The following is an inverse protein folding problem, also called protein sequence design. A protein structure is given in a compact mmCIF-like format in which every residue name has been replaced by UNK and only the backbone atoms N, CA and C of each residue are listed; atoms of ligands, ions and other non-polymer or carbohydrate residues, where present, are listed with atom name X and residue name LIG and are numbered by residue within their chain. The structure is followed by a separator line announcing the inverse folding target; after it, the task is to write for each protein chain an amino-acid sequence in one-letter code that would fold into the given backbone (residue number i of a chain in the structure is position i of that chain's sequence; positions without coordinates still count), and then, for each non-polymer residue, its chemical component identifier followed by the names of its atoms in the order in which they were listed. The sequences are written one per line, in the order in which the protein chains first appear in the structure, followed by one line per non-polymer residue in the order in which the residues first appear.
data_IF_323481593027
#
_entry.id   IF_323481593027
#
_cell.length_a   1.000
_cell.length_b   1.000
_cell.length_c   1.000
_cell.angle_alpha   90.00
_cell.angle_beta   90.00
_cell.angle_gamma   90.00
#
_symmetry.space_group_name_H-M   'P 1'
#
loop_
_entity.id
_entity.type
_entity.pdbx_description
1 polymer ?
#
# COMPACT_ATOMS: atom_id res chain seq x y z
N UNK A 1 5.24 1.35 -25.07
CA UNK A 1 5.90 3.42 -25.58
C UNK A 1 6.68 3.50 -24.90
N UNK A 2 7.63 4.72 -25.00
CA UNK A 2 8.82 5.15 -24.00
C UNK A 2 7.77 5.92 -22.65
N UNK A 3 6.87 6.26 -22.96
CA UNK A 3 6.11 6.92 -21.98
C UNK A 3 4.88 6.41 -21.34
N UNK A 4 4.29 5.75 -22.07
CA UNK A 4 3.36 4.84 -21.63
C UNK A 4 3.13 3.21 -21.00
N UNK A 5 1.74 3.35 -20.66
CA UNK A 5 1.56 1.76 -19.65
C UNK A 5 2.54 0.44 -20.70
N UNK A 6 3.50 0.27 -19.77
CA UNK A 6 4.12 -0.87 -19.76
C UNK A 6 4.57 -1.20 -18.49
N UNK A 7 4.95 -2.76 -18.43
CA UNK A 7 5.64 -3.37 -17.58
C UNK A 7 7.01 -2.47 -16.63
N UNK A 8 7.72 -2.06 -17.79
CA UNK A 8 8.89 -1.40 -17.36
C UNK A 8 8.69 0.06 -16.52
N UNK A 9 7.48 0.84 -16.58
CA UNK A 9 7.38 2.08 -16.94
C UNK A 9 6.27 1.69 -15.04
N UNK A 10 5.36 1.15 -14.83
CA UNK A 10 5.14 0.77 -13.59
C UNK A 10 6.43 0.37 -13.08
N UNK A 11 7.21 -0.77 -13.15
CA UNK A 11 8.22 -0.85 -12.01
C UNK A 11 9.02 -0.07 -12.04
N UNK A 12 9.33 1.07 -12.77
CA UNK A 12 10.03 2.20 -12.82
C UNK A 12 9.64 3.35 -11.52
N UNK A 13 7.96 3.77 -12.01
CA UNK A 13 7.31 4.41 -10.93
C UNK A 13 7.50 3.81 -9.91
N UNK A 14 7.44 2.44 -9.40
CA UNK A 14 7.43 1.88 -7.89
C UNK A 14 8.89 2.10 -7.74
N UNK A 15 9.95 1.94 -8.14
CA UNK A 15 11.33 2.26 -7.43
C UNK A 15 11.72 3.38 -7.53
N UNK A 16 11.39 4.51 -8.22
CA UNK A 16 11.73 5.87 -7.71
C UNK A 16 10.42 6.40 -6.71
N UNK A 17 9.44 5.66 -6.28
CA UNK A 17 8.60 6.13 -5.29
C UNK A 17 9.14 5.45 -4.05
N UNK A 18 9.55 4.65 -4.08
CA UNK A 18 9.98 3.20 -2.82
C UNK A 18 11.47 4.18 -2.42
N UNK A 19 12.61 4.54 -3.62
CA UNK A 19 13.64 5.10 -3.15
C UNK A 19 13.12 6.84 -2.55
N UNK A 20 12.81 7.33 -2.80
CA UNK A 20 11.88 8.52 -2.46
C UNK A 20 11.38 8.73 -1.12
N UNK A 21 10.22 8.03 -1.18
CA UNK A 21 9.99 7.20 0.06
C UNK A 21 11.10 7.21 1.28
N UNK A 22 11.65 6.49 0.70
CA UNK A 22 12.92 6.05 2.18
C UNK A 22 14.20 7.34 2.15
N UNK A 23 14.14 8.16 1.17
CA UNK A 23 15.10 9.29 1.66
C UNK A 23 13.83 10.02 2.24
N UNK A 24 13.44 10.38 2.23
CA UNK A 24 12.14 11.11 3.41
C UNK A 24 11.91 10.20 4.36
N UNK A 25 11.77 8.91 4.31
CA UNK A 25 11.85 8.28 5.80
C UNK A 25 12.98 8.96 7.09
N UNK A 26 14.11 9.08 6.58
CA UNK A 26 15.49 8.92 6.61
C UNK A 26 15.79 10.12 7.27
N UNK A 27 15.47 11.14 6.49
CA UNK A 27 15.52 12.79 6.56
C UNK A 27 14.43 13.07 7.55
N UNK A 28 13.13 12.44 7.70
CA UNK A 28 12.00 12.93 8.93
C UNK A 28 12.68 11.58 10.62
N UNK A 29 13.12 10.98 10.24
CA UNK A 29 13.86 10.16 11.80
C UNK A 29 15.10 11.07 12.36
N UNK A 30 15.53 11.24 11.38
CA UNK A 30 16.79 12.73 11.37
C UNK A 30 16.40 13.83 12.09
N UNK A 31 15.23 14.40 12.13
CA UNK A 31 15.05 15.46 12.16
C UNK A 31 15.17 16.03 11.22
N UNK A 32 15.41 15.91 9.97
CA UNK A 32 15.92 17.36 8.75
C UNK A 32 14.36 17.60 8.13
N UNK A 33 14.31 18.56 7.23
CA UNK A 33 12.92 18.62 6.56
C UNK A 33 13.14 17.13 5.28
N UNK A 34 11.82 17.16 5.62
CA UNK A 34 11.28 15.85 4.78
C UNK A 34 9.83 15.82 4.20
N UNK A 35 9.90 15.76 2.76
CA UNK A 35 8.27 15.87 1.92
C UNK A 35 8.09 14.67 0.81
N UNK A 36 7.41 13.83 1.58
CA UNK A 36 6.72 12.40 0.49
C UNK A 36 6.23 12.99 -0.60
N UNK A 37 5.62 14.13 -0.99
CA UNK A 37 4.78 14.17 -2.16
C UNK A 37 5.53 14.12 -3.52
N UNK A 38 7.07 13.75 -3.76
CA UNK A 38 6.71 13.08 -5.03
C UNK A 38 7.48 11.72 -4.30
N UNK A 39 7.46 10.60 -3.41
CA UNK A 39 7.13 9.70 -3.44
C UNK A 39 6.01 9.00 -3.90
N UNK A 40 4.71 10.13 -3.48
CA UNK A 40 3.30 9.58 -3.35
C UNK A 40 3.04 10.02 -4.82
N UNK A 41 3.31 10.57 -5.59
CA UNK A 41 2.93 10.93 -6.91
C UNK A 41 3.31 10.19 -8.03
N UNK A 42 5.09 9.42 -7.65
CA UNK A 42 5.25 8.28 -8.62
C UNK A 42 4.73 7.31 -8.23
N UNK A 43 4.01 6.94 -7.11
CA UNK A 43 3.01 5.57 -6.49
C UNK A 43 2.04 5.82 -7.56
N UNK A 44 1.37 6.76 -7.17
CA UNK A 44 0.06 7.46 -7.89
C UNK A 44 0.10 6.98 -9.37
N UNK A 45 1.14 7.49 -10.39
CA UNK A 45 1.79 7.42 -11.60
C UNK A 45 1.69 5.69 -11.42
N UNK A 46 2.47 5.09 -10.56
CA UNK A 46 2.74 3.74 -11.05
C UNK A 46 1.30 3.20 -11.27
N UNK A 47 0.10 3.45 -10.11
CA UNK A 47 -1.05 2.83 -10.11
C UNK A 47 -1.49 3.26 -11.36
N UNK A 48 -2.04 4.54 -12.46
CA UNK A 48 -2.63 4.67 -13.45
C UNK A 48 -1.87 3.88 -14.26
N UNK A 49 -0.49 3.55 -14.23
CA UNK A 49 0.54 3.14 -15.53
C UNK A 49 -0.72 1.67 -15.24
N UNK A 50 -0.39 1.55 -14.20
CA UNK A 50 -0.70 -0.55 -14.01
C UNK A 50 -2.14 -0.98 -14.31
N UNK A 51 -3.16 0.06 -14.51
CA UNK A 51 -4.79 0.21 -14.40
C UNK A 51 -4.71 0.28 -16.05
N UNK A 52 -3.68 0.82 -16.67
CA UNK A 52 -4.00 0.75 -17.93
C UNK A 52 -2.57 -0.25 -19.17
N UNK A 53 -2.56 -0.22 -18.44
CA UNK A 53 -1.79 -1.92 -19.08
C UNK A 53 -2.57 -2.91 -20.35
N UNK A 54 -1.86 -2.54 -21.38
CA UNK A 54 -2.66 -3.54 -22.52
C UNK A 54 -2.66 -4.76 -22.19
N UNK A 55 -3.69 -5.70 -22.79
CA UNK A 55 -3.79 -6.95 -22.21
C UNK A 55 -2.74 -7.75 -21.89
N UNK A 56 -2.31 -8.22 -20.40
CA UNK A 56 -1.48 -9.28 -20.10
C UNK A 56 -2.32 -10.20 -19.52
N UNK A 57 -1.95 -11.53 -20.37
CA UNK A 57 -2.21 -12.98 -19.79
C UNK A 57 -1.22 -13.28 -19.66
N UNK A 58 -0.79 -13.71 -17.86
CA UNK A 58 -1.45 -13.41 -17.11
C UNK A 58 -0.91 -12.23 -16.80
N UNK A 59 -1.73 -11.72 -15.74
CA UNK A 59 -1.18 -10.60 -15.07
C UNK A 59 0.24 -10.24 -14.89
N UNK A 60 0.88 -9.29 -15.60
CA UNK A 60 2.38 -8.74 -15.27
C UNK A 60 2.68 -8.37 -14.00
N UNK A 61 1.98 -8.49 -12.98
CA UNK A 61 2.02 -8.00 -11.40
C UNK A 61 1.24 -8.75 -10.62
N UNK A 62 1.98 -9.76 -9.87
CA UNK A 62 1.25 -10.73 -8.72
C UNK A 62 0.74 -9.98 -7.34
N UNK A 63 1.13 -9.06 -7.30
CA UNK A 63 0.22 -7.58 -6.18
C UNK A 63 -0.03 -6.47 -7.08
N UNK A 64 -1.01 -5.57 -6.61
CA UNK A 64 -1.66 -4.41 -7.63
C UNK A 64 -0.70 -3.58 -6.74
N UNK A 65 -0.34 -2.42 -7.67
CA UNK A 65 0.61 -1.23 -6.76
C UNK A 65 0.45 -0.80 -5.73
N UNK A 66 -1.38 -0.63 -5.88
CA UNK A 66 -2.05 -0.12 -4.24
C UNK A 66 -1.81 -0.68 -3.07
N UNK A 67 -1.14 -1.87 -3.24
CA UNK A 67 -0.98 -2.25 -1.59
C UNK A 67 0.64 -1.41 -1.26
N UNK A 68 1.41 -1.19 -2.38
CA UNK A 68 2.47 -0.36 -1.89
C UNK A 68 2.05 1.40 -1.39
N UNK A 69 0.98 2.20 -2.16
CA UNK A 69 0.91 3.45 -1.70
C UNK A 69 0.10 3.47 -0.56
N UNK A 70 -1.09 2.55 -0.08
CA UNK A 70 -1.97 2.17 0.35
C UNK A 70 -1.43 1.81 2.07
N UNK A 71 -0.04 1.47 1.65
CA UNK A 71 0.82 1.20 2.98
C UNK A 71 1.41 1.77 2.89
N UNK A 72 1.80 2.92 2.90
CA UNK A 72 3.44 4.30 3.11
C UNK A 72 2.16 5.66 3.35
N UNK A 73 0.91 5.24 2.71
CA UNK A 73 0.08 6.43 2.90
C UNK A 73 -0.37 6.37 4.61
N UNK A 74 -0.55 4.90 4.40
CA UNK A 74 -1.08 4.43 6.49
C UNK A 74 0.26 4.61 7.53
N UNK A 75 1.16 4.44 6.81
CA UNK A 75 2.12 4.53 7.49
C UNK A 75 2.62 5.87 7.92
N UNK A 76 2.27 7.21 7.04
CA UNK A 76 2.57 8.61 7.55
C UNK A 76 1.08 8.85 8.06
N UNK A 77 0.47 7.82 8.19
CA UNK A 77 -1.02 8.99 8.06
C UNK A 77 -2.06 9.46 8.03
N UNK A 78 -1.77 9.11 6.67
CA UNK A 78 -2.77 9.75 5.53
C UNK A 78 -3.83 8.67 5.51
N UNK A 79 -4.88 8.30 6.29
CA UNK A 79 -5.60 7.66 7.07
C UNK A 79 -6.85 7.53 5.64
N UNK A 80 -7.29 8.50 5.24
CA UNK A 80 -8.57 8.66 4.37
C UNK A 80 -7.85 8.17 2.82
N UNK A 81 -6.78 9.02 2.15
CA UNK A 81 -6.25 8.41 1.19
C UNK A 81 -5.79 6.58 0.98
N UNK A 82 -5.68 6.35 2.15
CA UNK A 82 -5.38 4.88 2.42
C UNK A 82 -6.34 4.32 2.30
N UNK A 83 -7.51 4.70 3.04
CA UNK A 83 -8.49 3.91 2.66
C UNK A 83 -8.93 4.04 1.26
N UNK A 84 -9.73 4.67 0.77
CA UNK A 84 -9.69 5.15 -0.81
C UNK A 84 -8.92 4.33 -1.87
N UNK A 85 -7.72 4.50 -1.42
CA UNK A 85 -6.62 3.42 -2.61
C UNK A 85 -7.34 1.79 -2.27
N UNK A 86 -7.38 2.01 -0.82
CA UNK A 86 -7.72 0.24 -0.33
C UNK A 86 -9.27 -0.57 -1.11
N UNK A 87 -10.53 0.61 -0.91
CA UNK A 87 -11.64 0.76 -1.55
C UNK A 87 -11.80 0.21 -2.55
N UNK A 88 -10.63 1.52 -3.75
CA UNK A 88 -10.49 1.02 -4.82
C UNK A 88 -10.21 -0.17 -5.50
N UNK A 89 -9.50 -1.08 -4.63
CA UNK A 89 -8.42 -2.38 -4.90
C UNK A 89 -9.29 -3.71 -4.72
N UNK A 90 -10.33 -3.36 -3.49
CA UNK A 90 -11.14 -4.27 -3.44
C UNK A 90 -12.10 -4.47 -4.53
N UNK A 91 -12.95 -3.24 -4.83
CA UNK A 91 -13.40 -3.06 -6.11
C UNK A 91 -13.32 -4.23 -7.30
N UNK A 92 -12.10 -3.31 -7.57
CA UNK A 92 -11.98 -4.33 -8.68
C UNK A 92 -11.06 -5.80 -8.81
N UNK A 93 -10.61 -6.05 -7.33
CA UNK A 93 -9.59 -7.61 -6.72
C UNK A 93 -10.52 -7.89 -5.90
N UNK A 94 -11.86 -8.53 -6.02
CA UNK A 94 -12.79 -8.88 -5.47
C UNK A 94 -11.84 -10.54 -4.06
N UNK A 95 -11.63 -9.74 -3.29
CA UNK A 95 -11.13 -10.85 -2.46
C UNK A 95 -9.86 -10.89 -2.24
N UNK A 96 -9.46 -9.53 -2.41
CA UNK A 96 -7.75 -9.58 -2.78
C UNK A 96 -7.31 -9.18 -1.12
N UNK A 97 -6.37 -10.44 -0.63
CA UNK A 97 -6.36 -10.11 0.65
C UNK A 97 -5.62 -8.82 1.25
N UNK A 98 -4.66 -8.14 0.62
CA UNK A 98 -3.93 -7.50 0.94
C UNK A 98 -5.04 -6.12 0.80
N UNK A 99 -5.73 -6.10 0.07
CA UNK A 99 -6.72 -4.71 0.29
C UNK A 99 -7.93 -4.85 1.28
N UNK A 100 -8.02 -6.25 1.62
CA UNK A 100 -9.01 -6.46 2.63
C UNK A 100 -8.17 -5.86 3.86
N UNK A 101 -6.61 -6.17 4.05
CA UNK A 101 -5.42 -6.17 5.43
C UNK A 101 -5.76 -5.16 5.79
N UNK A 102 -5.80 -3.99 4.33
CA UNK A 102 -5.78 -2.52 4.42
C UNK A 102 -6.52 -1.47 4.79
N UNK A 103 -7.95 -1.59 4.01
CA UNK A 103 -8.87 -1.51 4.98
C UNK A 103 -9.52 -1.89 6.06
N UNK A 104 -9.33 -3.14 6.37
CA UNK A 104 -9.07 -3.48 8.49
C UNK A 104 -8.12 -2.57 9.27
N UNK A 105 -6.65 -2.28 8.66
CA UNK A 105 -6.01 -1.35 9.14
C UNK A 105 -6.72 0.10 9.38
N UNK A 106 -6.92 0.81 8.38
CA UNK A 106 -7.87 2.20 7.96
C UNK A 106 -8.78 2.56 8.97
N UNK A 107 -9.81 1.20 8.62
CA UNK A 107 -10.67 1.59 10.26
C UNK A 107 -10.47 1.32 11.24
N UNK A 108 -9.74 -0.02 12.04
CA UNK A 108 -8.64 0.67 13.02
C UNK A 108 -8.31 1.88 13.56
N UNK A 109 -7.53 2.30 12.35
CA UNK A 109 -7.16 3.72 13.05
C UNK A 109 -8.09 4.58 13.07
N UNK A 110 -9.42 4.67 11.83
CA UNK A 110 -10.82 5.77 12.57
C UNK A 110 -11.42 5.60 13.81
N UNK A 111 -11.18 4.16 13.70
CA UNK A 111 -12.18 3.70 15.26
C UNK A 111 -13.58 4.27 15.50
N UNK A 112 -14.22 4.65 14.29
CA UNK A 112 -15.77 5.00 14.41
C UNK A 112 -16.93 3.84 13.62
N UNK A 113 -16.67 2.99 13.05
CA UNK A 113 -17.04 1.88 12.25
C UNK A 113 -16.85 0.69 12.53
N UNK A 114 -17.50 -0.02 13.56
CA UNK A 114 -17.30 -1.42 14.21
C UNK A 114 -17.76 -2.07 13.86
N UNK A 115 -18.83 -2.14 12.95
CA UNK A 115 -19.76 -2.76 12.27
C UNK A 115 -19.49 -3.04 11.25
N UNK A 116 -18.38 -2.43 10.37
CA UNK A 116 -17.94 -2.37 8.96
C UNK A 116 -16.64 -3.08 9.40
N UNK A 117 -15.89 -2.78 9.99
CA UNK A 117 -13.98 -3.12 10.62
C UNK A 117 -14.34 -4.90 10.90
N UNK A 118 -15.64 -5.00 12.00
CA UNK A 118 -15.91 -6.94 11.75
C UNK A 118 -16.20 -7.22 10.56
N UNK A 119 -16.61 -6.80 10.14
CA UNK A 119 -16.84 -7.61 8.60
C UNK A 119 -15.56 -7.44 7.59
N UNK A 120 -15.35 -6.50 7.60
CA UNK A 120 -13.52 -6.46 6.91
C UNK A 120 -12.91 -7.71 7.16
N UNK A 121 -12.45 -7.37 8.60
CA UNK A 121 -11.61 -8.27 9.52
C UNK A 121 -12.45 -9.89 9.10
N UNK A 122 -13.51 -10.33 9.27
CA UNK A 122 -14.06 -11.72 9.07
C UNK A 122 -13.68 -11.66 7.75
N UNK A 123 -13.97 -11.10 6.65
CA UNK A 123 -13.46 -11.54 5.39
C UNK A 123 -11.87 -11.56 5.09
N UNK A 124 -11.31 -11.04 5.73
CA UNK A 124 -9.80 -10.97 5.86
C UNK A 124 -9.24 -12.17 6.42
N UNK A 125 -9.86 -12.76 7.54
CA UNK A 125 -9.65 -14.10 8.20
C UNK A 125 -9.37 -15.09 7.21
N UNK A 126 -10.97 -14.90 6.66
CA UNK A 126 -11.07 -16.20 6.00
C UNK A 126 -10.26 -16.40 4.76
N UNK A 127 -10.04 -14.86 3.92
CA UNK A 127 -9.14 -15.32 3.14
C UNK A 127 -7.70 -15.64 2.81
N UNK A 128 -7.10 -15.43 3.95
CA UNK A 128 -5.96 -15.31 4.86
C UNK A 128 -5.91 -16.69 5.64
N UNK A 129 -6.71 -17.54 5.58
CA UNK A 129 -6.55 -18.64 6.27
C UNK A 129 -6.03 -19.73 5.73
N UNK A 130 -5.37 -19.91 4.56
CA UNK A 130 -4.30 -20.70 4.18
C UNK A 130 -3.03 -20.13 3.72
N UNK A 131 -2.70 -18.81 4.41
CA UNK A 131 -1.37 -18.15 4.14
C UNK A 131 -0.51 -18.82 5.29
N UNK A 132 0.80 -18.84 4.47
CA UNK A 132 1.90 -19.52 5.22
C UNK A 132 2.31 -18.48 6.39
N UNK A 133 2.45 -17.12 5.93
CA UNK A 133 2.68 -16.05 7.05
C UNK A 133 1.27 -14.76 6.33
N UNK A 134 0.78 -14.48 8.12
CA UNK A 134 -0.30 -13.89 8.08
C UNK A 134 -0.02 -12.04 8.42
N UNK A 135 0.88 -11.72 6.91
CA UNK A 135 0.74 -9.88 7.16
C UNK A 135 0.52 -8.87 8.08
N UNK A 136 1.00 -8.42 8.44
CA UNK A 136 0.35 -7.48 9.70
C UNK A 136 0.41 -5.99 8.99
N UNK A 137 1.18 -6.16 7.76
CA UNK A 137 0.93 -4.68 7.35
C UNK A 137 0.62 -5.26 5.20
N UNK A 138 0.47 -4.35 4.80
CA UNK A 138 0.09 -4.66 3.34
C UNK A 138 1.20 -4.62 2.10
N UNK A 139 2.35 -3.80 3.08
CA UNK A 139 3.87 -3.60 1.85
C UNK A 139 4.62 -3.62 3.33
N UNK A 140 6.07 -4.75 3.22
CA UNK A 140 6.99 -4.70 3.78
C UNK A 140 8.24 -3.23 3.75
N UNK A 141 7.59 -2.51 2.36
CA UNK A 141 8.30 -1.01 2.24
C UNK A 141 7.84 -0.21 4.04
N UNK A 142 6.81 -0.50 4.25
CA UNK A 142 5.90 0.01 5.25
C UNK A 142 7.15 -0.79 6.46
N UNK A 143 7.96 0.40 7.55
CA UNK A 143 8.49 -0.18 8.37
C UNK A 143 7.16 0.00 9.66
N UNK A 144 7.60 -1.05 10.51
CA UNK A 144 6.77 -0.60 12.01
C UNK A 144 7.56 0.37 12.56
N UNK A 145 6.67 1.32 13.04
CA UNK A 145 7.00 2.23 13.88
C UNK A 145 7.87 1.62 14.92
N UNK A 146 9.18 1.57 14.78
CA UNK A 146 10.20 0.97 15.68
C UNK A 146 9.89 2.16 16.64
N UNK A 147 9.15 1.72 17.78
CA UNK A 147 9.87 2.45 19.19
C UNK A 147 11.24 1.62 19.16
N UNK A 148 12.26 2.30 19.21
CA UNK A 148 13.41 1.96 19.28
C UNK A 148 14.37 2.22 20.81
N UNK A 149 13.33 1.14 21.30
CA UNK A 149 13.91 0.52 22.38
C UNK A 149 14.97 -0.29 22.53
N UNK A 150 16.22 0.84 23.14
CA UNK A 150 17.63 0.64 22.98
C UNK A 150 18.17 -0.86 23.67
N UNK A 151 16.63 -1.20 24.63
CA UNK A 151 17.05 -2.61 25.06
C UNK A 151 16.35 -3.50 25.40
N UNK A 152 16.21 -4.35 24.62
CA UNK A 152 16.23 -6.12 24.40
C UNK A 152 18.01 -6.86 24.94
#
# INVERSE_FOLDING_TARGET
PSEGPSILNVNAAILEGEIEYRRQFLAKAAGEPHDFTAAFDELRRGVDLSLNLAYNEPWGQMQPVRHILGALLHEQGHIEEAEEVYRADIKLWKDNMWGLLGLKLCLEARGDAEEELAEVTNLFNDRSSRADIVPAKTCFCAQDALEKSCCD
#
